data_IF_009400361048
#
_entry.id   IF_009400361048
#
_cell.length_a   1.000
_cell.length_b   1.000
_cell.length_c   1.000
_cell.angle_alpha   90.00
_cell.angle_beta   90.00
_cell.angle_gamma   90.00
#
_symmetry.space_group_name_H-M   'P 1'
#
loop_
_entity.id
_entity.type
_entity.pdbx_description
1 polymer ?
#
# COMPACT_ATOMS: atom_id res chain seq x y z
N UNK A 1 -25.75 -12.93 24.82
CA UNK A 1 -24.91 -13.31 23.99
C UNK A 1 -25.49 -13.08 22.62
N UNK A 2 -24.90 -12.13 21.70
CA UNK A 2 -25.26 -11.42 20.18
C UNK A 2 -23.99 -10.67 20.18
N UNK A 3 -23.23 -11.04 19.23
CA UNK A 3 -22.35 -10.43 18.94
C UNK A 3 -22.42 -9.47 17.54
N UNK A 4 -22.34 -8.28 17.66
CA UNK A 4 -22.47 -7.69 16.42
C UNK A 4 -21.83 -7.95 15.23
N UNK A 5 -22.04 -8.72 14.08
CA UNK A 5 -21.59 -8.83 13.34
C UNK A 5 -21.54 -7.41 12.42
N UNK A 6 -21.07 -6.48 12.67
CA UNK A 6 -20.25 -5.24 11.97
C UNK A 6 -19.87 -5.94 10.41
N UNK A 7 -20.58 -6.30 9.54
CA UNK A 7 -19.74 -6.55 8.47
C UNK A 7 -19.44 -5.19 7.64
N UNK A 8 -18.32 -5.15 7.86
CA UNK A 8 -17.54 -4.41 7.25
C UNK A 8 -16.94 -5.04 5.71
N UNK A 9 -18.15 -4.76 4.57
CA UNK A 9 -18.02 -4.49 3.37
C UNK A 9 -16.28 -4.41 3.33
N UNK A 10 -14.72 -4.57 3.69
CA UNK A 10 -14.09 -4.26 3.08
C UNK A 10 -14.12 -4.92 1.52
N UNK A 11 -14.22 -3.39 0.62
CA UNK A 11 -14.01 -3.80 -0.81
C UNK A 11 -12.15 -3.81 -0.92
N UNK A 12 -11.68 -5.28 -1.73
CA UNK A 12 -10.13 -5.26 -1.50
C UNK A 12 -10.52 -4.98 -2.81
N UNK A 13 -9.72 -4.11 -3.10
CA UNK A 13 -9.19 -3.95 -5.05
C UNK A 13 -7.49 -3.93 -5.06
N UNK A 14 -6.78 -4.32 -5.92
CA UNK A 14 -5.62 -4.56 -6.56
C UNK A 14 -5.21 -2.79 -7.38
N UNK A 15 -4.41 -2.18 -6.90
CA UNK A 15 -3.70 -1.14 -7.28
C UNK A 15 -2.59 -1.37 -8.18
N UNK A 16 -2.39 -1.03 -9.53
CA UNK A 16 -1.16 -1.17 -10.17
C UNK A 16 -0.44 0.01 -10.05
N UNK A 17 1.18 0.36 -9.68
CA UNK A 17 1.71 1.38 -9.21
C UNK A 17 2.82 1.35 -10.22
N UNK A 18 3.13 2.12 -11.30
CA UNK A 18 4.44 1.89 -12.21
C UNK A 18 5.20 2.68 -12.10
N UNK A 19 6.73 2.97 -11.78
CA UNK A 19 7.71 3.72 -11.44
C UNK A 19 8.80 3.19 -12.45
N UNK A 20 9.13 3.86 -12.79
CA UNK A 20 10.70 3.71 -13.79
C UNK A 20 10.62 2.46 -13.82
N UNK A 21 9.84 1.74 -15.52
CA UNK A 21 9.17 0.77 -15.47
C UNK A 21 8.99 -0.72 -14.80
N UNK A 22 9.26 -0.44 -13.40
CA UNK A 22 9.00 -1.37 -12.59
C UNK A 22 6.93 -1.30 -11.66
N UNK A 23 6.62 -2.14 -12.24
CA UNK A 23 5.21 -2.69 -11.73
C UNK A 23 4.85 -3.26 -10.21
N UNK A 24 4.18 -2.07 -9.21
CA UNK A 24 4.00 -2.90 -7.76
C UNK A 24 2.52 -3.51 -7.70
N UNK A 25 2.12 -4.17 -7.40
CA UNK A 25 0.91 -4.38 -7.09
C UNK A 25 0.60 -4.03 -5.66
N UNK A 26 -0.17 -3.32 -5.17
CA UNK A 26 -1.01 -3.30 -3.73
C UNK A 26 -2.23 -3.68 -3.76
N UNK A 27 -2.55 -4.64 -2.79
CA UNK A 27 -4.13 -4.86 -2.28
C UNK A 27 -4.25 -3.95 -1.30
N UNK A 28 -5.27 -3.36 -1.84
CA UNK A 28 -6.20 -2.34 -0.40
C UNK A 28 -7.03 -2.91 0.13
N UNK A 29 -7.24 -2.69 1.79
CA UNK A 29 -6.58 -1.99 2.33
C UNK A 29 -4.70 -2.50 2.32
N UNK A 30 -4.28 -1.42 2.31
CA UNK A 30 -2.45 -1.41 3.25
C UNK A 30 -2.39 -1.15 4.93
N UNK A 31 -2.27 -2.13 5.14
CA UNK A 31 -2.25 -2.50 6.92
C UNK A 31 -1.45 -1.15 8.15
N UNK A 32 -0.03 -1.35 7.21
CA UNK A 32 0.91 -0.61 7.67
C UNK A 32 2.22 -0.25 6.60
N UNK A 33 2.90 1.04 7.00
CA UNK A 33 3.67 1.33 6.03
C UNK A 33 4.90 1.76 6.79
N UNK A 34 5.77 1.18 6.37
CA UNK A 34 7.44 2.32 6.92
C UNK A 34 8.33 2.73 5.67
N UNK A 35 8.70 4.40 6.32
CA UNK A 35 9.76 4.55 5.17
C UNK A 35 11.11 4.90 5.81
N UNK A 36 11.95 4.48 5.71
CA UNK A 36 13.38 4.63 5.32
C UNK A 36 14.34 5.08 4.39
N UNK A 37 14.62 6.61 4.13
CA UNK A 37 15.53 7.36 3.29
C UNK A 37 14.17 7.16 1.59
N UNK A 38 15.11 6.69 0.85
CA UNK A 38 13.79 6.58 -0.12
C UNK A 38 13.05 4.97 -0.62
N UNK A 39 13.36 4.14 0.58
CA UNK A 39 12.44 3.23 0.52
C UNK A 39 10.92 3.17 1.53
N UNK A 40 10.26 2.34 0.70
CA UNK A 40 9.25 2.69 1.45
C UNK A 40 9.00 0.72 1.46
N UNK A 41 8.64 0.19 2.56
CA UNK A 41 8.12 -0.88 3.03
C UNK A 41 7.01 -1.14 3.66
N UNK A 42 5.49 -1.95 2.82
CA UNK A 42 4.47 -1.79 3.32
C UNK A 42 3.99 -3.02 3.29
N UNK A 43 2.97 -3.44 4.35
CA UNK A 43 1.82 -4.68 4.45
C UNK A 43 0.49 -4.18 3.74
N UNK A 44 0.71 -5.21 3.04
CA UNK A 44 -1.23 -5.99 2.15
C UNK A 44 -1.73 -7.34 2.38
N UNK A 45 -2.75 -7.15 2.44
CA UNK A 45 -3.19 -9.07 2.38
C UNK A 45 -2.58 -10.23 1.90
N UNK A 46 -1.34 -9.55 1.19
CA UNK A 46 -0.76 -10.81 0.38
C UNK A 46 0.54 -10.47 1.05
N UNK A 47 0.90 -10.06 2.33
CA UNK A 47 2.16 -9.98 3.01
C UNK A 47 3.21 -8.45 2.98
N UNK A 48 4.15 -8.56 3.13
CA UNK A 48 4.94 -7.29 3.49
C UNK A 48 5.43 -6.89 1.79
N UNK A 49 5.89 -6.19 1.58
CA UNK A 49 6.34 -5.77 0.42
C UNK A 49 7.06 -4.20 0.39
N UNK A 50 8.28 -4.46 -0.32
CA UNK A 50 9.13 -3.38 -0.52
C UNK A 50 9.39 -2.62 -1.48
N UNK A 51 9.29 -1.16 -1.80
CA UNK A 51 9.67 -0.36 -3.03
C UNK A 51 11.28 0.85 -2.94
N UNK A 52 12.29 0.70 -3.72
CA UNK A 52 13.20 1.70 -3.65
C UNK A 52 13.16 2.66 -4.62
N UNK A 53 13.15 3.82 -4.47
CA UNK A 53 12.70 4.97 -4.99
C UNK A 53 14.33 5.72 -5.38
N UNK A 54 14.23 6.41 -6.22
CA UNK A 54 15.38 7.26 -6.54
C UNK A 54 15.36 8.51 -5.98
N UNK A 55 14.46 9.08 -6.20
CA UNK A 55 13.98 10.61 -5.69
C UNK A 55 13.16 10.48 -4.69
N UNK A 56 13.10 11.35 -3.43
CA UNK A 56 11.90 12.08 -2.45
C UNK A 56 10.50 11.98 -2.94
N UNK A 57 10.57 12.55 -4.29
CA UNK A 57 9.07 13.01 -4.96
C UNK A 57 8.72 11.77 -5.18
N UNK A 58 8.96 10.79 -6.03
CA UNK A 58 8.73 9.64 -6.56
C UNK A 58 7.92 8.93 -4.89
N UNK A 59 8.92 8.41 -4.08
CA UNK A 59 8.57 7.96 -2.69
C UNK A 59 6.95 8.62 -2.40
N UNK A 60 7.37 10.33 -1.96
CA UNK A 60 5.88 10.84 -1.53
C UNK A 60 4.74 10.65 -2.52
N UNK A 61 4.84 10.61 -3.48
CA UNK A 61 3.56 9.66 -4.59
C UNK A 61 3.13 9.06 -4.57
N UNK A 62 4.02 7.85 -4.64
CA UNK A 62 3.88 6.81 -4.19
C UNK A 62 2.92 6.43 -3.19
N UNK A 63 3.65 7.02 -1.54
CA UNK A 63 2.36 6.81 -0.22
C UNK A 63 1.17 7.74 -0.27
N UNK A 64 1.61 8.93 -0.75
CA UNK A 64 0.17 9.36 -1.69
C UNK A 64 -0.96 8.32 -2.08
N UNK A 65 -0.48 7.96 -2.81
CA UNK A 65 -1.62 6.80 -3.70
C UNK A 65 -1.65 5.38 -2.57
N UNK A 66 -0.61 4.95 -1.68
CA UNK A 66 -1.00 3.94 -1.20
C UNK A 66 -2.19 4.44 0.07
N UNK A 67 -2.58 5.80 0.69
CA UNK A 67 -3.00 6.17 1.47
C UNK A 67 -4.26 6.69 1.23
N UNK A 68 -4.53 7.57 -0.22
CA UNK A 68 -5.81 7.70 -1.08
C UNK A 68 -6.09 7.26 -1.51
N UNK A 69 -6.07 5.80 -1.61
CA UNK A 69 -6.91 4.85 -2.66
C UNK A 69 -7.91 4.26 -2.17
#
# INVERSE_FOLDING_TARGET
MMRSLDCAFIVSFIMTVIFNGTQIQVKQPVYSISVHKNRVVFTDAQGEKSAQFSTVNERRDFISKLVNS
#
